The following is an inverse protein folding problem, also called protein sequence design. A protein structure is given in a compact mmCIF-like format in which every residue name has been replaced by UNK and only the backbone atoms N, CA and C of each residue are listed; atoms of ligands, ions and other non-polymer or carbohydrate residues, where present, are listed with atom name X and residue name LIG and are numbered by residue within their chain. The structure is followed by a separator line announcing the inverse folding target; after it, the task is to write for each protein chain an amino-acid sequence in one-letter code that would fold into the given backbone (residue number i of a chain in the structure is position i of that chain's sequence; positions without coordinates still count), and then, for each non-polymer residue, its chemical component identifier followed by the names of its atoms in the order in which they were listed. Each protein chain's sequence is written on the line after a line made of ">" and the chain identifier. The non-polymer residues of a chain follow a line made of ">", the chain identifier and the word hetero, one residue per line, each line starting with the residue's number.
data_IF_940757780212
#
_entry.id   IF_940757780212
#
_cell.length_a   1.000
_cell.length_b   1.000
_cell.length_c   1.000
_cell.angle_alpha   90.00
_cell.angle_beta   90.00
_cell.angle_gamma   90.00
#
_symmetry.space_group_name_H-M   'P 1'
#
loop_
_entity.id
_entity.type
_entity.pdbx_description
1 polymer ?
#
# COMPACT_ATOMS: atom_id res chain seq x y z
N UNK A 1 5.72 -28.93 -1.07
CA UNK A 1 6.28 -27.51 -0.83
C UNK A 1 5.12 -26.57 -1.82
N UNK A 2 4.45 -25.47 -1.42
CA UNK A 2 3.46 -24.52 -2.66
C UNK A 2 4.55 -23.60 -3.21
N UNK A 3 4.89 -23.60 -4.32
CA UNK A 3 5.78 -22.50 -4.98
C UNK A 3 5.33 -21.20 -5.01
N UNK A 4 5.20 -20.30 -3.94
CA UNK A 4 4.85 -19.01 -4.08
C UNK A 4 5.80 -18.48 -4.81
N UNK A 5 5.34 -18.25 -5.83
CA UNK A 5 5.48 -16.81 -7.13
C UNK A 5 5.45 -15.77 -6.43
N UNK A 6 6.89 -14.97 -5.76
CA UNK A 6 7.21 -13.69 -5.45
C UNK A 6 7.28 -12.39 -6.43
N UNK A 7 6.67 -11.10 -5.86
CA UNK A 7 6.86 -10.34 -7.07
C UNK A 7 8.61 -10.06 -6.90
N UNK A 8 9.10 -9.32 -7.86
CA UNK A 8 10.08 -9.02 -8.27
C UNK A 8 9.93 -7.63 -7.37
N UNK A 9 9.07 -6.76 -7.71
CA UNK A 9 9.16 -5.51 -6.93
C UNK A 9 8.75 -5.15 -6.06
N UNK A 10 7.81 -5.85 -4.75
CA UNK A 10 8.46 -5.80 -3.78
C UNK A 10 8.26 -7.00 -2.43
N UNK A 11 8.46 -8.56 -3.18
CA UNK A 11 8.79 -9.50 -2.66
C UNK A 11 7.69 -10.20 -2.38
N UNK A 12 6.58 -9.27 -2.13
CA UNK A 12 4.87 -10.53 -1.36
C UNK A 12 4.22 -11.49 -2.45
N UNK A 13 3.46 -12.69 -2.02
CA UNK A 13 3.34 -13.08 -3.04
C UNK A 13 2.24 -12.75 -4.14
N UNK A 14 2.57 -13.59 -5.72
CA UNK A 14 1.62 -13.01 -6.77
C UNK A 14 0.56 -13.76 -6.44
N UNK A 15 -0.21 -13.69 -6.59
CA UNK A 15 -2.26 -13.86 -6.56
C UNK A 15 -2.16 -14.32 -8.37
N UNK A 16 -2.73 -15.49 -8.51
CA UNK A 16 -3.50 -15.25 -9.89
C UNK A 16 -4.78 -14.87 -10.36
N UNK A 17 -4.62 -14.12 -10.91
CA UNK A 17 -6.13 -13.20 -11.69
C UNK A 17 -6.49 -13.17 -13.29
N UNK A 18 -7.64 -13.38 -13.45
CA UNK A 18 -8.37 -13.82 -14.27
C UNK A 18 -8.37 -12.38 -15.33
N UNK A 19 -7.11 -12.52 -16.19
CA UNK A 19 -7.01 -11.97 -17.53
C UNK A 19 -8.33 -11.75 -18.36
N UNK A 20 -8.68 -10.71 -19.00
CA UNK A 20 -9.54 -10.75 -20.17
C UNK A 20 -9.68 -11.33 -21.68
N UNK A 21 -8.35 -12.09 -21.61
CA UNK A 21 -8.12 -13.24 -22.46
C UNK A 21 -8.39 -14.95 -21.96
N UNK A 22 -8.93 -14.91 -20.71
CA UNK A 22 -9.74 -15.66 -19.64
C UNK A 22 -8.62 -16.66 -19.41
N UNK A 23 -7.53 -16.47 -19.19
CA UNK A 23 -6.33 -16.91 -18.59
C UNK A 23 -6.29 -16.63 -17.25
N UNK A 24 -5.42 -17.60 -16.20
CA UNK A 24 -5.22 -16.78 -14.66
C UNK A 24 -3.77 -16.25 -15.21
N UNK A 25 -3.29 -15.09 -14.77
CA UNK A 25 -1.55 -14.35 -14.95
C UNK A 25 -1.61 -14.46 -13.64
N UNK A 26 -0.48 -14.43 -13.34
CA UNK A 26 -0.30 -13.96 -11.47
C UNK A 26 0.14 -12.18 -11.35
N UNK A 27 -0.57 -11.65 -10.54
CA UNK A 27 -0.58 -10.51 -10.69
C UNK A 27 0.12 -9.58 -8.74
N UNK A 28 0.57 -9.19 -8.85
CA UNK A 28 0.96 -7.86 -7.53
C UNK A 28 0.11 -7.58 -7.65
N UNK A 29 -0.89 -7.65 -6.56
CA UNK A 29 -2.31 -6.79 -6.03
C UNK A 29 -1.46 -5.62 -4.99
N UNK A 30 -0.01 -6.17 -4.18
CA UNK A 30 -0.08 -5.04 -3.44
C UNK A 30 0.75 -3.88 -4.59
N UNK A 31 1.47 -4.01 -5.41
CA UNK A 31 2.13 -2.96 -6.35
C UNK A 31 0.71 -2.37 -7.55
N UNK A 32 -0.19 -2.86 -7.50
CA UNK A 32 -1.26 -2.76 -8.18
C UNK A 32 -2.06 -1.59 -7.33
N UNK A 33 -2.63 -1.82 -6.64
CA UNK A 33 -3.07 -1.24 -5.71
C UNK A 33 -2.60 -0.17 -4.61
N UNK A 34 -1.42 -0.15 -4.98
CA UNK A 34 -0.41 1.26 -4.62
C UNK A 34 -0.58 2.17 -5.99
N UNK A 35 -1.67 2.51 -6.17
CA UNK A 35 -1.98 3.23 -7.52
C UNK A 35 -1.00 4.71 -7.11
N UNK A 36 -0.53 4.66 -8.46
CA UNK A 36 0.16 6.10 -8.79
C UNK A 36 -0.25 7.40 -8.36
N UNK A 37 -1.29 7.08 -8.01
CA UNK A 37 -2.03 7.95 -7.27
C UNK A 37 -2.12 8.44 -6.22
N UNK A 38 -1.80 7.42 -4.76
CA UNK A 38 -1.31 6.91 -3.77
C UNK A 38 0.18 7.66 -3.25
N UNK A 39 0.51 7.84 -4.35
CA UNK A 39 2.43 8.29 -4.59
C UNK A 39 2.51 9.54 -4.22
N UNK A 40 1.15 9.93 -5.22
CA UNK A 40 1.03 11.97 -5.43
C UNK A 40 1.11 12.58 -3.90
N UNK A 41 -0.13 11.46 -3.42
CA UNK A 41 -0.66 11.58 -1.89
C UNK A 41 0.76 12.12 -0.64
N UNK A 42 1.70 10.91 -0.93
CA UNK A 42 2.86 11.13 -0.24
C UNK A 42 3.47 11.94 0.22
N UNK A 43 3.76 12.74 -0.98
CA UNK A 43 4.29 14.09 -1.28
C UNK A 43 3.33 15.29 -0.16
N UNK A 44 2.11 15.22 0.19
CA UNK A 44 1.76 15.72 0.56
C UNK A 44 1.83 15.84 2.63
N UNK A 45 2.19 14.59 2.52
CA UNK A 45 2.19 14.34 4.24
C UNK A 45 3.98 14.97 4.60
N UNK A 46 4.81 15.66 3.86
CA UNK A 46 5.64 16.04 4.04
C UNK A 46 5.47 17.48 4.29
N UNK A 47 3.91 18.04 4.82
CA UNK A 47 4.07 19.17 5.69
C UNK A 47 4.54 19.48 7.04
N UNK A 48 5.87 19.64 7.54
CA UNK A 48 5.82 19.54 8.54
C UNK A 48 5.30 20.88 9.41
N UNK A 49 4.25 21.77 8.69
CA UNK A 49 3.54 23.24 9.50
C UNK A 49 2.02 22.35 9.64
N UNK A 50 1.71 21.57 10.56
CA UNK A 50 0.98 21.80 11.65
C UNK A 50 0.63 20.79 12.37
N UNK A 51 1.82 20.56 13.69
CA UNK A 51 1.42 19.99 14.19
C UNK A 51 0.45 20.39 15.65
N UNK A 52 -0.83 20.17 15.69
CA UNK A 52 -1.87 20.30 16.51
C UNK A 52 -1.73 20.27 17.96
N UNK A 53 -0.87 21.54 18.25
CA UNK A 53 -0.16 21.17 19.88
C UNK A 53 -0.61 20.03 20.42
N UNK A 54 -0.05 18.88 20.78
CA UNK A 54 -0.81 18.09 21.68
C UNK A 54 -1.33 18.18 22.71
N UNK A 55 -2.91 18.50 22.94
CA UNK A 55 -3.78 19.22 23.79
C UNK A 55 -3.54 17.79 25.37
N UNK A 56 -2.66 19.19 26.23
CA UNK A 56 -2.43 18.50 27.48
C UNK A 56 -3.68 18.03 27.96
N UNK A 57 -3.51 16.33 27.62
CA UNK A 57 -4.43 15.68 29.13
C UNK A 57 -4.13 16.12 30.89
N UNK A 58 -5.20 17.18 30.72
CA UNK A 58 -5.74 17.75 31.86
C UNK A 58 -6.19 16.62 32.39
N UNK A 59 -5.86 16.06 34.08
CA UNK A 59 -6.34 15.22 34.63
C UNK A 59 -7.49 15.30 35.17
N UNK A 60 -8.72 14.81 35.54
CA UNK A 60 -10.13 15.11 36.39
C UNK A 60 -9.42 15.10 37.26
N UNK A 61 -10.21 16.34 38.23
CA UNK A 61 -10.21 16.05 39.79
C UNK A 61 -11.40 15.99 40.14
#
# INVERSE_FOLDING_TARGET
>A
MNHVTSCSGCGHGLVPLLSAKGRAEPSCLWCEGLDVRTMDIAKWADSPTDRPERAVRQPFE
#
